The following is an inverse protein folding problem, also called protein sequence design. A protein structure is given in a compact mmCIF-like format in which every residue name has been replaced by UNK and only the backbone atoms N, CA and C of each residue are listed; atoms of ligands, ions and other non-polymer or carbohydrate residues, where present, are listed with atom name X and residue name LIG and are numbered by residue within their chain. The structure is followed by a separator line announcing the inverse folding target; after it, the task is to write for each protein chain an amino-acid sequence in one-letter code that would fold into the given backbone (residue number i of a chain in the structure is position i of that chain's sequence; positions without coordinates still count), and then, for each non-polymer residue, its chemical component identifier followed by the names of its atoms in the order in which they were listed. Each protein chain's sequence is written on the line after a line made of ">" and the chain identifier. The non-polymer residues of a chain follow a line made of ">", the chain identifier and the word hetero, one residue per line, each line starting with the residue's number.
data_IF_896059940309
#
_entry.id   IF_896059940309
#
_cell.length_a   1.000
_cell.length_b   1.000
_cell.length_c   1.000
_cell.angle_alpha   90.00
_cell.angle_beta   90.00
_cell.angle_gamma   90.00
#
_symmetry.space_group_name_H-M   'P 1'
#
loop_
_entity.id
_entity.type
_entity.pdbx_description
1 polymer ?
#
# COMPACT_ATOMS: atom_id res chain seq x y z
N UNK A 1 -1.05 -23.05 7.05
CA UNK A 1 -1.21 -22.36 6.15
C UNK A 1 -0.66 -22.32 5.09
N UNK A 2 -0.36 -22.53 3.64
CA UNK A 2 0.43 -21.90 2.78
C UNK A 2 0.04 -20.47 2.55
N UNK A 3 1.59 -19.90 2.57
CA UNK A 3 1.05 -18.61 1.87
C UNK A 3 1.26 -18.13 0.63
N UNK A 4 0.47 -17.64 -0.01
CA UNK A 4 0.82 -17.40 -1.62
C UNK A 4 2.22 -16.51 -1.96
N UNK A 5 2.59 -16.57 -2.75
CA UNK A 5 3.31 -16.13 -3.48
C UNK A 5 3.53 -15.09 -4.63
N UNK A 6 3.62 -14.04 -4.89
CA UNK A 6 2.77 -13.04 -5.92
C UNK A 6 4.28 -11.98 -6.57
N UNK A 7 4.45 -12.30 -7.82
CA UNK A 7 5.52 -11.40 -8.15
C UNK A 7 4.88 -9.71 -8.05
N UNK A 8 5.97 -9.54 -6.96
CA UNK A 8 5.63 -8.13 -6.36
C UNK A 8 5.91 -6.53 -7.27
N UNK A 9 4.70 -5.83 -7.42
CA UNK A 9 4.95 -5.20 -8.82
C UNK A 9 6.17 -3.78 -8.31
N UNK A 10 5.78 -3.58 -6.92
CA UNK A 10 6.03 -2.87 -6.21
C UNK A 10 8.22 -3.38 -5.37
N UNK A 11 8.20 -4.71 -5.39
CA UNK A 11 9.69 -5.01 -5.34
C UNK A 11 10.14 -5.39 -6.33
N UNK A 12 9.61 -5.76 -7.70
CA UNK A 12 10.00 -6.09 -8.68
C UNK A 12 10.71 -7.25 -8.17
N UNK A 13 10.10 -8.41 -7.67
CA UNK A 13 10.62 -9.68 -7.56
C UNK A 13 9.43 -10.19 -6.57
N UNK A 14 9.71 -11.56 -6.82
CA UNK A 14 8.89 -12.99 -6.19
C UNK A 14 9.18 -12.39 -4.56
N UNK A 15 7.49 -12.72 -3.81
CA UNK A 15 7.40 -12.29 -2.41
C UNK A 15 6.32 -12.79 -1.77
N UNK A 16 6.06 -12.81 -0.02
CA UNK A 16 5.06 -13.47 -0.01
C UNK A 16 4.21 -12.11 -0.11
N UNK A 17 2.72 -12.88 -0.15
CA UNK A 17 1.80 -11.81 -0.56
C UNK A 17 1.02 -11.44 0.81
N UNK A 18 0.42 -10.83 0.97
CA UNK A 18 -0.66 -10.65 1.78
C UNK A 18 -1.99 -11.50 2.01
N UNK A 19 -1.56 -12.10 2.86
CA UNK A 19 -2.29 -13.69 2.97
C UNK A 19 -3.72 -13.16 4.00
N UNK A 20 -5.34 -13.60 3.54
CA UNK A 20 -6.25 -13.74 4.47
C UNK A 20 -6.28 -14.31 5.78
N UNK A 21 -5.56 -15.91 5.59
CA UNK A 21 -5.28 -16.55 6.66
C UNK A 21 -4.41 -15.71 8.12
N UNK A 22 -3.97 -14.69 7.82
CA UNK A 22 -3.04 -13.92 8.69
C UNK A 22 -3.62 -12.94 9.02
N UNK A 23 -3.95 -12.35 10.41
CA UNK A 23 -4.47 -11.18 11.07
C UNK A 23 -4.21 -10.01 10.04
N UNK A 24 -2.99 -9.60 10.43
CA UNK A 24 -2.15 -8.31 9.32
C UNK A 24 -2.53 -8.35 8.16
N UNK A 25 -2.48 -9.57 7.42
CA UNK A 25 -2.80 -9.11 6.03
C UNK A 25 -4.42 -9.12 5.71
N UNK A 26 -5.23 -9.92 6.45
CA UNK A 26 -7.11 -9.63 6.66
C UNK A 26 -7.11 -8.35 6.55
N UNK A 27 -6.31 -7.30 7.68
CA UNK A 27 -6.97 -6.00 7.80
C UNK A 27 -6.14 -4.98 6.83
N UNK A 28 -5.06 -5.65 6.25
CA UNK A 28 -4.38 -4.73 5.22
C UNK A 28 -5.32 -4.73 4.20
N UNK A 29 -5.82 -6.25 3.85
CA UNK A 29 -6.84 -6.15 2.47
C UNK A 29 -8.19 -5.55 2.82
N UNK A 30 -8.69 -6.00 4.04
CA UNK A 30 -10.01 -4.62 4.25
C UNK A 30 -9.99 -3.05 4.52
N UNK A 31 -8.76 -3.06 4.31
CA UNK A 31 -8.39 -1.64 4.39
C UNK A 31 -8.55 -0.96 2.81
N UNK A 32 -7.63 -1.73 2.36
CA UNK A 32 -7.62 -1.37 1.01
C UNK A 32 -9.47 -1.58 0.60
N UNK A 33 -9.80 -2.43 0.92
CA UNK A 33 -11.25 -2.86 0.20
C UNK A 33 -12.55 -1.31 0.53
N UNK A 34 -11.58 -0.74 1.92
CA UNK A 34 -12.65 0.27 2.02
C UNK A 34 -12.78 1.53 1.98
N UNK A 35 -11.01 1.71 1.13
CA UNK A 35 -11.42 2.78 0.18
C UNK A 35 -11.10 2.97 -1.01
N UNK A 36 -10.86 1.63 -1.89
CA UNK A 36 -11.24 1.31 -2.68
C UNK A 36 -11.69 0.29 -3.64
N UNK A 37 -12.62 -0.80 -2.75
CA UNK A 37 -13.04 -1.16 -3.43
C UNK A 37 -12.81 -2.49 -3.66
N UNK A 38 -13.73 -3.85 -3.73
CA UNK A 38 -12.96 -4.90 -4.16
C UNK A 38 -11.80 -5.16 -5.35
N UNK A 39 -12.27 -4.75 -6.28
CA UNK A 39 -11.49 -4.24 -7.50
C UNK A 39 -9.86 -4.42 -6.75
N UNK A 40 -9.88 -3.05 -6.18
CA UNK A 40 -8.65 -2.83 -5.63
C UNK A 40 -7.99 -3.65 -4.52
N UNK A 41 -8.89 -4.25 -3.95
CA UNK A 41 -8.45 -5.41 -2.47
C UNK A 41 -8.08 -6.57 -3.41
N UNK A 42 -8.47 -6.54 -5.22
CA UNK A 42 -7.53 -8.45 -5.87
C UNK A 42 -6.63 -7.69 -6.46
N UNK A 43 -6.83 -6.56 -6.55
CA UNK A 43 -5.08 -6.27 -7.46
C UNK A 43 -4.37 -6.09 -6.36
N UNK A 44 -4.49 -5.77 -5.05
CA UNK A 44 -3.31 -5.69 -4.26
C UNK A 44 -3.00 -7.11 -4.12
N UNK A 45 -4.09 -7.83 -3.40
CA UNK A 45 -3.62 -9.37 -2.96
C UNK A 45 -3.17 -10.12 -4.32
N UNK A 46 -3.11 -9.72 -5.62
CA UNK A 46 -2.51 -10.53 -6.50
C UNK A 46 -0.95 -9.83 -6.88
N UNK A 47 -1.03 -9.01 -6.68
CA UNK A 47 0.13 -8.09 -6.92
C UNK A 47 0.98 -7.43 -6.11
N UNK A 48 1.07 -7.30 -5.05
CA UNK A 48 1.55 -6.70 -3.79
C UNK A 48 2.00 -7.82 -2.60
N UNK A 49 3.24 -7.87 -2.58
CA UNK A 49 3.93 -8.36 -1.03
C UNK A 49 2.88 -7.76 0.06
N UNK A 50 3.50 -8.84 1.29
CA UNK A 50 3.68 -8.38 2.78
C UNK A 50 4.37 -7.27 2.84
N UNK A 51 5.77 -7.16 2.22
CA UNK A 51 6.94 -6.53 2.77
C UNK A 51 6.46 -5.10 1.58
N UNK A 52 5.87 -5.01 0.94
CA UNK A 52 5.61 -3.86 0.02
C UNK A 52 4.57 -3.19 0.51
N UNK A 53 3.92 -3.76 1.24
CA UNK A 53 2.80 -3.28 2.56
C UNK A 53 3.31 -2.67 3.55
N UNK A 54 4.14 -3.28 4.04
CA UNK A 54 4.69 -2.49 5.14
C UNK A 54 5.48 -1.47 4.70
N UNK A 55 6.09 -1.30 3.36
CA UNK A 55 6.61 -0.39 3.35
C UNK A 55 5.67 1.37 2.95
N UNK A 56 4.15 0.96 2.32
CA UNK A 56 3.08 1.75 2.40
C UNK A 56 2.53 1.88 3.27
N UNK A 57 2.63 1.34 4.32
CA UNK A 57 2.62 1.76 5.69
C UNK A 57 3.67 2.87 5.96
N UNK A 58 4.48 3.11 5.89
CA UNK A 58 5.30 4.03 6.30
C UNK A 58 5.46 5.17 5.28
N UNK A 59 4.69 4.83 4.12
CA UNK A 59 4.41 6.16 3.68
C UNK A 59 3.05 6.81 3.73
N UNK A 60 2.32 5.88 4.06
CA UNK A 60 1.20 6.20 4.38
C UNK A 60 0.85 7.38 5.85
N UNK A 61 2.09 7.00 6.65
CA UNK A 61 2.44 7.63 7.91
C UNK A 61 2.81 9.27 7.56
N UNK A 62 3.92 8.82 6.97
CA UNK A 62 4.71 10.41 6.22
C UNK A 62 3.85 11.11 5.69
N UNK A 63 2.47 10.50 4.87
CA UNK A 63 1.11 11.32 3.81
C UNK A 63 0.69 12.60 5.13
N UNK A 64 -0.18 11.60 5.80
CA UNK A 64 -0.68 11.89 7.14
C UNK A 64 0.14 13.34 7.67
N UNK A 65 1.19 12.99 8.35
CA UNK A 65 1.94 14.01 8.98
C UNK A 65 2.22 14.86 7.68
N UNK A 66 2.64 14.65 6.78
CA UNK A 66 3.08 15.90 5.99
C UNK A 66 1.84 16.74 5.45
N UNK A 67 0.51 16.21 5.22
CA UNK A 67 -0.42 16.49 4.47
C UNK A 67 -1.50 17.16 5.21
N UNK A 68 -1.46 16.49 6.52
CA UNK A 68 -1.96 16.84 7.95
C UNK A 68 -3.16 16.31 7.61
N UNK A 69 -3.49 15.18 7.17
CA UNK A 69 -4.91 14.72 6.51
C UNK A 69 -5.73 14.03 7.80
N UNK A 70 -6.74 14.30 7.64
CA UNK A 70 -8.15 13.86 8.79
C UNK A 70 -8.64 13.07 8.65
N UNK A 71 -8.28 11.72 9.02
CA UNK A 71 -9.35 10.67 8.31
C UNK A 71 -10.39 10.90 8.66
N UNK A 72 -11.20 11.73 9.37
CA UNK A 72 -12.90 12.16 9.47
C UNK A 72 -13.25 12.65 8.37
N UNK A 73 -12.40 13.16 7.13
CA UNK A 73 -12.79 13.80 6.11
C UNK A 73 -13.22 12.89 5.18
N UNK A 74 -14.09 12.70 4.19
CA UNK A 74 -14.34 12.40 3.66
C UNK A 74 -13.81 11.93 2.22
N UNK A 75 -13.02 13.34 1.88
CA UNK A 75 -12.36 13.11 0.91
C UNK A 75 -10.57 12.92 1.06
N UNK A 76 -10.29 12.24 1.96
CA UNK A 76 -9.14 11.73 2.18
C UNK A 76 -9.22 10.37 1.74
N UNK A 77 -9.75 9.60 1.55
CA UNK A 77 -9.98 8.11 1.02
C UNK A 77 -9.83 8.51 -0.46
N UNK A 78 -10.39 9.37 -1.19
CA UNK A 78 -9.89 9.08 -2.75
C UNK A 78 -8.54 9.89 -2.47
N UNK A 79 -8.15 10.36 -1.55
CA UNK A 79 -6.61 11.04 -2.12
C UNK A 79 -5.52 9.71 -1.48
N UNK A 80 -5.90 9.35 -0.53
CA UNK A 80 -5.13 8.05 -0.03
C UNK A 80 -4.92 6.76 -1.46
N UNK A 81 -6.34 6.47 -1.66
CA UNK A 81 -6.24 5.77 -2.94
C UNK A 81 -5.97 6.01 -4.00
N UNK A 82 -5.26 6.96 -4.45
CA UNK A 82 -4.51 7.52 -5.53
C UNK A 82 -3.13 7.67 -5.11
N UNK A 83 -2.83 7.89 -4.20
CA UNK A 83 -1.45 7.45 -3.65
C UNK A 83 -1.06 5.91 -3.55
N UNK A 84 -1.82 5.36 -3.45
CA UNK A 84 -1.69 3.96 -2.99
C UNK A 84 -1.82 3.25 -4.55
N UNK A 85 -2.63 3.72 -5.05
CA UNK A 85 -2.35 3.12 -6.67
C UNK A 85 -0.85 3.54 -7.44
N UNK A 86 -0.64 4.82 -7.03
CA UNK A 86 0.46 5.48 -7.78
C UNK A 86 1.75 3.99 -7.14
N UNK A 87 1.89 4.18 -5.24
CA UNK A 87 2.93 3.72 -5.08
C UNK A 87 3.04 2.33 -5.07
N UNK A 88 1.75 1.21 -5.40
CA UNK A 88 1.89 0.17 -6.02
C UNK A 88 2.41 0.46 -7.13
N UNK A 89 1.36 0.41 -8.24
CA UNK A 89 1.11 0.06 -9.70
C UNK A 89 2.12 1.36 -10.66
N UNK A 90 1.96 2.34 -10.32
CA UNK A 90 2.26 3.63 -11.02
C UNK A 90 4.27 3.77 -11.14
N UNK A 91 4.56 4.57 -11.72
CA UNK A 91 5.64 4.84 -11.71
C UNK A 91 6.99 5.33 -10.47
N UNK A 92 6.03 5.98 -9.47
CA UNK A 92 6.06 6.71 -8.28
C UNK A 92 4.76 7.30 -7.69
N UNK A 93 5.10 7.45 -6.51
CA UNK A 93 3.70 8.18 -5.84
C UNK A 93 4.43 9.72 -5.58
N UNK A 94 3.09 10.73 -5.35
CA UNK A 94 4.29 11.83 -5.13
C UNK A 94 4.60 11.95 -3.78
N UNK A 95 6.27 12.28 -3.96
CA UNK A 95 6.72 12.29 -2.54
C UNK A 95 6.58 13.63 -1.97
N UNK A 96 6.39 14.30 -0.57
CA UNK A 96 6.77 15.52 -0.13
C UNK A 96 8.19 16.19 -0.19
N UNK A 97 8.44 16.94 -0.19
CA UNK A 97 9.69 17.94 -0.19
C UNK A 97 10.32 17.03 1.13
N UNK A 98 11.39 16.86 0.67
CA UNK A 98 12.52 16.23 1.90
C UNK A 98 12.08 14.46 2.03
N UNK A 99 11.11 13.62 1.23
CA UNK A 99 11.15 12.57 2.14
C UNK A 99 12.26 11.80 0.73
N UNK A 100 12.39 11.05 1.78
CA UNK A 100 13.83 9.70 1.24
C UNK A 100 13.27 8.63 1.48
N UNK A 101 13.43 8.06 0.46
CA UNK A 101 12.09 6.72 0.58
C UNK A 101 13.82 5.66 1.10
N UNK A 102 12.79 4.65 2.15
CA UNK A 102 13.62 3.59 2.88
C UNK A 102 14.86 2.72 1.86
N UNK A 103 14.44 2.29 0.75
CA UNK A 103 14.88 1.92 -0.23
C UNK A 103 15.90 2.62 -0.89
N UNK A 104 15.95 4.14 -0.76
CA UNK A 104 16.32 4.71 -2.24
C UNK A 104 17.69 4.86 -1.97
N UNK A 105 18.47 4.00 -1.53
CA UNK A 105 19.63 3.94 -1.80
C UNK A 105 19.98 3.75 -3.14
N UNK A 106 20.12 4.13 -3.49
CA UNK A 106 20.41 3.95 -4.14
C UNK A 106 21.10 3.26 -4.94
#
# INVERSE_FOLDING_TARGET
>A
MAQHMVHCVKLQKEAPGIDEDDIQGLVALEMVESIGGPEMRQRVYENVSMEAWELWKGFLTMLMNEYRLNTMDPEVDPFILQQMDDFFFGEGAALPPGYVPPMGKG
#
